data_IF_483772313976
#
_entry.id   IF_483772313976
#
_cell.length_a   1.000
_cell.length_b   1.000
_cell.length_c   1.000
_cell.angle_alpha   90.00
_cell.angle_beta   90.00
_cell.angle_gamma   90.00
#
_symmetry.space_group_name_H-M   'P 1'
#
loop_
_entity.id
_entity.type
_entity.pdbx_description
1 polymer ?
#
# COMPACT_ATOMS: atom_id res chain seq x y z
N UNK A 1 5.41 -6.07 33.90
CA UNK A 1 4.78 -6.68 32.42
C UNK A 1 4.09 -5.68 31.60
N UNK A 2 4.34 -4.48 30.87
CA UNK A 2 2.84 -4.04 30.04
C UNK A 2 2.08 -4.63 29.22
N UNK A 3 1.19 -3.92 29.52
CA UNK A 3 -0.60 -4.65 28.91
C UNK A 3 0.28 -4.29 27.12
N UNK A 4 0.02 -5.06 26.27
CA UNK A 4 0.73 -4.44 24.89
C UNK A 4 -0.40 -3.63 25.00
N UNK A 5 0.30 -1.90 24.32
CA UNK A 5 -0.71 -0.97 24.12
C UNK A 5 -1.47 -1.52 22.94
N UNK A 6 -2.53 -1.49 22.45
CA UNK A 6 -3.48 -1.74 20.75
C UNK A 6 -3.04 -0.74 20.23
N UNK A 7 -2.22 -0.99 19.31
CA UNK A 7 -1.46 -0.47 18.23
C UNK A 7 -2.49 0.10 17.38
N UNK A 8 -3.48 1.25 17.85
CA UNK A 8 -4.62 1.65 16.92
C UNK A 8 -3.93 1.98 15.55
N UNK A 9 -4.23 1.14 14.28
CA UNK A 9 -4.09 1.61 12.99
C UNK A 9 -5.03 3.01 12.85
N UNK A 10 -4.41 3.99 12.37
CA UNK A 10 -5.38 5.14 12.04
C UNK A 10 -6.26 4.99 11.11
N UNK A 11 -6.12 3.68 10.59
CA UNK A 11 -7.08 3.76 9.16
C UNK A 11 -8.19 2.48 9.11
N UNK A 12 -8.98 1.61 9.55
CA UNK A 12 -9.75 0.20 9.25
C UNK A 12 -8.78 -0.65 8.12
N UNK A 13 -8.82 -1.28 7.74
CA UNK A 13 -8.55 -1.88 6.85
C UNK A 13 -9.22 -3.64 6.57
N UNK A 14 -9.81 -3.90 5.26
CA UNK A 14 -10.25 -5.13 4.54
C UNK A 14 -8.93 -5.85 4.10
N UNK A 15 -9.81 -7.19 4.38
CA UNK A 15 -8.81 -8.27 3.62
C UNK A 15 -9.81 -8.16 2.12
N UNK A 16 -8.55 -8.50 0.79
CA UNK A 16 -9.37 -8.46 -0.38
C UNK A 16 -8.59 -9.81 -1.39
N UNK A 17 -8.31 -9.94 -2.40
CA UNK A 17 -7.88 -10.77 -3.04
C UNK A 17 -8.35 -10.17 -4.57
N UNK A 18 -7.59 -8.88 -5.13
CA UNK A 18 -7.38 -8.67 -6.17
C UNK A 18 -6.14 -8.54 -6.95
N UNK A 19 -6.24 -9.31 -8.19
CA UNK A 19 -5.21 -8.63 -8.84
C UNK A 19 -4.80 -7.47 -9.59
N UNK A 20 -3.50 -7.43 -9.76
CA UNK A 20 -2.93 -5.85 -10.13
C UNK A 20 -2.08 -6.17 -10.84
N UNK A 21 -1.53 -5.07 -11.58
CA UNK A 21 0.03 -4.70 -12.32
C UNK A 21 0.92 -3.37 -11.46
N UNK A 22 1.61 -3.65 -11.11
CA UNK A 22 2.45 -2.71 -10.06
C UNK A 22 3.52 -2.38 -11.25
N UNK A 23 3.92 -0.62 -11.38
CA UNK A 23 4.79 -0.14 -12.14
C UNK A 23 5.78 0.38 -11.39
N UNK A 24 6.69 0.18 -11.31
CA UNK A 24 7.50 1.35 -10.35
C UNK A 24 7.64 2.50 -11.16
N UNK A 25 7.45 4.03 -10.32
CA UNK A 25 7.56 4.84 -11.34
C UNK A 25 8.62 5.79 -10.94
N UNK A 26 9.39 6.69 -11.52
CA UNK A 26 10.62 7.83 -10.86
C UNK A 26 9.75 8.79 -10.03
N UNK A 27 10.21 10.01 -9.45
CA UNK A 27 10.00 10.93 -8.85
C UNK A 27 9.90 12.22 -9.82
N UNK A 28 8.78 12.65 -10.08
CA UNK A 28 8.91 13.64 -10.76
C UNK A 28 10.28 14.83 -10.55
N UNK A 29 10.51 15.07 -11.83
CA UNK A 29 12.16 16.40 -11.33
C UNK A 29 11.27 17.37 -11.05
N UNK A 30 11.70 18.18 -9.61
CA UNK A 30 10.96 19.11 -9.35
C UNK A 30 12.33 19.97 -8.71
N UNK A 31 12.90 21.12 -9.98
CA UNK A 31 13.64 22.23 -9.72
C UNK A 31 13.54 22.89 -8.82
N UNK A 32 13.82 23.33 -7.77
CA UNK A 32 13.82 24.15 -7.10
C UNK A 32 14.26 25.59 -7.20
N UNK A 33 14.19 26.40 -6.81
CA UNK A 33 14.73 27.80 -6.50
C UNK A 33 15.80 27.56 -5.74
N UNK A 34 17.13 27.95 -6.13
CA UNK A 34 18.75 27.84 -5.55
C UNK A 34 18.38 27.81 -4.09
N UNK A 35 17.79 29.47 -3.32
CA UNK A 35 17.79 29.57 -1.92
C UNK A 35 16.85 28.76 -1.24
N UNK A 36 15.98 27.83 -1.92
CA UNK A 36 15.01 26.89 -1.22
C UNK A 36 16.22 25.26 -1.21
N UNK A 37 16.62 25.48 -2.78
CA UNK A 37 17.54 23.81 -2.71
C UNK A 37 18.58 23.89 -1.39
N UNK A 38 18.94 25.10 -1.21
CA UNK A 38 20.19 25.01 -0.03
C UNK A 38 19.60 24.78 1.38
N UNK A 39 18.63 24.38 1.58
CA UNK A 39 17.59 24.63 2.76
C UNK A 39 16.51 23.47 3.24
N UNK A 40 16.05 22.94 1.85
CA UNK A 40 15.16 21.85 1.35
C UNK A 40 15.70 20.41 1.55
N UNK A 41 15.45 19.39 2.23
CA UNK A 41 15.96 18.24 1.91
C UNK A 41 14.47 17.44 1.20
N UNK A 42 14.85 16.69 0.51
CA UNK A 42 13.65 15.52 -0.16
C UNK A 42 14.84 14.47 -0.17
N UNK A 43 12.82 13.33 0.16
CA UNK A 43 13.25 11.72 -0.03
C UNK A 43 13.26 11.89 -1.33
N UNK A 44 14.60 11.04 -1.87
CA UNK A 44 14.57 10.32 -3.47
C UNK A 44 13.40 9.22 -3.37
N UNK A 45 13.16 8.77 -4.67
CA UNK A 45 12.32 7.13 -4.54
C UNK A 45 13.53 6.78 -5.27
N UNK A 46 13.74 5.26 -4.85
CA UNK A 46 13.97 4.53 -5.52
C UNK A 46 14.20 4.33 -6.98
N UNK A 47 15.17 3.96 -7.68
CA UNK A 47 15.29 4.55 -9.09
C UNK A 47 14.98 2.92 -9.54
N UNK A 48 15.41 2.01 -8.56
CA UNK A 48 15.62 0.57 -9.11
C UNK A 48 14.47 0.05 -9.94
N UNK A 49 14.03 -0.78 -11.05
CA UNK A 49 13.28 -1.26 -11.56
C UNK A 49 12.40 -0.43 -12.19
N UNK A 50 12.65 1.24 -12.59
CA UNK A 50 11.61 2.03 -13.46
C UNK A 50 11.35 1.16 -14.62
N UNK A 51 10.32 1.23 -15.26
CA UNK A 51 10.15 0.81 -16.61
C UNK A 51 9.49 -0.68 -16.50
N UNK A 52 9.87 -1.74 -15.19
CA UNK A 52 9.09 -3.11 -14.96
C UNK A 52 7.65 -2.71 -14.75
N UNK A 53 6.94 -3.97 -15.11
CA UNK A 53 5.69 -4.39 -14.96
C UNK A 53 5.64 -5.40 -14.18
N UNK A 54 5.23 -5.71 -13.02
CA UNK A 54 5.35 -6.94 -12.01
C UNK A 54 3.61 -7.20 -11.54
N UNK A 55 3.27 -8.39 -12.19
CA UNK A 55 2.27 -8.68 -11.33
C UNK A 55 2.22 -8.78 -9.93
N UNK A 56 0.94 -8.99 -9.33
CA UNK A 56 0.81 -8.80 -7.67
C UNK A 56 -1.06 -9.02 -7.61
N UNK A 57 -1.08 -9.22 -6.25
CA UNK A 57 -2.40 -9.73 -5.81
C UNK A 57 -2.62 -8.45 -4.32
N UNK A 58 -3.67 -7.28 -4.66
CA UNK A 58 -3.74 -6.78 -3.14
C UNK A 58 -4.59 -7.73 -2.38
N UNK A 59 -3.76 -7.94 -1.25
CA UNK A 59 -4.27 -8.62 -0.24
C UNK A 59 -4.65 -8.26 1.30
N UNK A 60 -4.60 -6.69 1.30
CA UNK A 60 -5.67 -6.01 1.86
C UNK A 60 -5.72 -4.25 1.42
N UNK A 61 -6.75 -3.77 1.87
CA UNK A 61 -7.01 -2.10 1.32
C UNK A 61 -7.51 -1.21 2.15
N UNK A 62 -7.43 -0.08 2.54
CA UNK A 62 -7.52 1.01 3.54
C UNK A 62 -7.74 2.09 2.55
N UNK A 63 -8.19 3.36 3.21
CA UNK A 63 -8.34 4.65 2.66
C UNK A 63 -6.98 5.02 2.32
N UNK A 64 -5.85 4.84 3.09
CA UNK A 64 -4.45 5.80 2.65
C UNK A 64 -3.51 4.59 2.20
N UNK A 65 -4.04 3.14 1.84
CA UNK A 65 -3.14 2.37 1.47
C UNK A 65 -3.11 0.95 1.24
N UNK A 66 -2.62 0.30 0.91
CA UNK A 66 -2.54 -1.46 0.84
C UNK A 66 -1.74 -1.92 0.91
N UNK A 67 -1.18 -3.29 1.17
CA UNK A 67 -0.46 -4.46 0.84
C UNK A 67 -1.00 -5.31 -0.19
N UNK A 68 0.37 -5.29 -1.40
CA UNK A 68 0.37 -6.01 -2.29
C UNK A 68 1.38 -7.24 -1.99
N UNK A 69 0.64 -8.25 -2.30
CA UNK A 69 1.50 -9.69 -2.38
C UNK A 69 2.21 -9.82 -3.57
N UNK A 70 3.46 -9.50 -3.83
CA UNK A 70 4.18 -10.23 -5.17
C UNK A 70 5.88 -9.91 -4.98
N UNK A 71 6.99 -9.93 -5.59
CA UNK A 71 8.37 -9.51 -5.62
C UNK A 71 8.49 -8.34 -4.83
N UNK A 72 9.19 -8.27 -3.89
CA UNK A 72 9.14 -6.84 -2.63
C UNK A 72 9.91 -5.75 -3.64
N UNK A 73 9.47 -4.96 -4.26
CA UNK A 73 10.20 -4.03 -4.27
C UNK A 73 10.99 -2.69 -2.90
N UNK A 74 12.02 -2.24 -3.24
CA UNK A 74 12.59 -1.50 -2.24
C UNK A 74 12.02 -0.69 -1.58
N UNK A 75 12.51 -0.06 -0.67
CA UNK A 75 11.85 1.02 0.40
C UNK A 75 12.11 2.40 -0.39
N UNK A 76 10.57 3.00 -0.38
CA UNK A 76 10.72 4.64 -0.72
C UNK A 76 10.87 4.18 -2.53
N UNK A 77 10.04 2.78 -3.27
CA UNK A 77 10.01 3.04 -4.36
C UNK A 77 8.77 3.63 -4.49
N UNK A 78 8.59 4.36 -5.86
CA UNK A 78 7.07 4.93 -5.81
C UNK A 78 6.42 4.43 -7.01
N UNK A 79 5.03 3.89 -6.86
CA UNK A 79 5.00 2.95 -7.66
C UNK A 79 3.52 3.28 -8.40
N UNK A 80 2.87 3.51 -9.33
CA UNK A 80 2.06 3.17 -10.23
C UNK A 80 1.27 1.71 -10.44
N UNK A 81 -0.17 1.57 -9.80
CA UNK A 81 -0.75 0.60 -10.04
C UNK A 81 -2.11 0.74 -10.26
N UNK A 82 -2.73 -0.22 -11.02
CA UNK A 82 -4.43 -0.60 -11.32
C UNK A 82 -4.83 -1.79 -10.67
N UNK A 83 -6.27 -1.53 -10.15
CA UNK A 83 -7.48 -2.73 -9.54
C UNK A 83 -8.59 -2.64 -9.83
N UNK A 84 -9.23 -3.48 -10.01
CA UNK A 84 -11.05 -3.58 -9.77
C UNK A 84 -11.15 -3.38 -8.85
N UNK A 85 -12.14 -3.04 -8.30
CA UNK A 85 -12.47 -2.34 -7.15
C UNK A 85 -14.72 -2.60 -7.28
N UNK A 86 -14.83 -3.18 -6.46
CA UNK A 86 -16.49 -3.78 -6.81
C UNK A 86 -17.11 -2.73 -6.21
N UNK A 87 -18.11 -2.50 -7.12
CA UNK A 87 -18.97 -1.72 -7.50
C UNK A 87 -18.48 -0.37 -8.13
N UNK A 88 -17.54 0.24 -7.98
CA UNK A 88 -16.63 1.56 -8.27
C UNK A 88 -16.25 1.27 -9.71
N UNK A 89 -15.37 0.13 -10.29
CA UNK A 89 -14.67 -0.07 -11.45
C UNK A 89 -13.07 -0.12 -11.41
N UNK A 90 -12.13 0.64 -12.50
CA UNK A 90 -10.91 0.09 -12.56
C UNK A 90 -10.39 1.77 -11.60
N UNK A 91 -9.49 1.39 -10.50
CA UNK A 91 -9.35 2.05 -9.89
C UNK A 91 -7.62 1.98 -9.92
N UNK A 92 -7.28 3.14 -10.36
CA UNK A 92 -5.60 4.17 -10.67
C UNK A 92 -5.14 4.39 -9.46
N UNK A 93 -4.05 4.18 -8.76
CA UNK A 93 -3.21 4.30 -7.88
C UNK A 93 -1.76 4.68 -8.04
N UNK A 94 -0.73 5.89 -7.41
CA UNK A 94 0.31 6.36 -7.10
C UNK A 94 0.26 6.19 -5.94
N UNK A 95 1.73 5.58 -4.95
CA UNK A 95 1.45 5.43 -3.79
C UNK A 95 3.32 5.19 -3.64
N UNK A 96 3.58 5.41 -2.15
CA UNK A 96 5.29 4.87 -1.66
C UNK A 96 5.31 3.53 -1.29
N UNK A 97 6.31 2.88 -1.24
CA UNK A 97 6.95 1.53 -0.39
C UNK A 97 7.07 1.67 0.41
N UNK A 98 6.25 1.64 1.76
CA UNK A 98 7.00 2.33 2.87
C UNK A 98 7.39 0.71 4.30
N UNK A 99 6.88 -0.22 3.65
CA UNK A 99 7.41 -1.19 4.63
C UNK A 99 7.14 -2.22 3.52
N UNK A 100 8.37 -3.42 3.63
CA UNK A 100 7.95 -4.82 3.10
C UNK A 100 8.25 -6.24 3.64
N UNK A 101 7.96 -7.16 3.27
CA UNK A 101 7.59 -8.49 4.10
C UNK A 101 8.37 -9.49 2.50
N UNK A 102 9.73 -9.28 3.41
CA UNK A 102 11.06 -9.76 1.93
C UNK A 102 11.04 -11.35 1.66
N UNK A 103 10.09 -11.89 2.59
CA UNK A 103 9.98 -13.43 2.39
C UNK A 103 8.52 -13.68 2.63
N UNK A 104 8.03 -14.96 2.46
CA UNK A 104 6.55 -15.58 2.90
C UNK A 104 6.81 -15.93 4.33
N UNK A 105 6.15 -15.92 5.14
CA UNK A 105 6.58 -16.13 6.66
C UNK A 105 4.93 -16.54 7.47
N UNK A 106 5.37 -17.74 8.50
CA UNK A 106 3.87 -18.28 8.95
C UNK A 106 4.58 -17.53 10.08
N UNK A 107 3.50 -16.81 10.74
CA UNK A 107 2.72 -16.62 12.43
C UNK A 107 2.34 -17.21 13.51
N UNK A 108 1.92 -17.24 14.43
CA UNK A 108 0.73 -17.45 15.76
C UNK A 108 -0.44 -17.04 15.54
N UNK A 109 -1.44 -17.39 15.01
CA UNK A 109 -2.53 -16.75 15.09
C UNK A 109 -3.42 -16.31 16.32
N UNK A 110 -4.41 -15.34 16.60
CA UNK A 110 -4.69 -15.31 17.45
C UNK A 110 -5.19 -16.15 18.61
N UNK A 111 -5.71 -17.54 18.05
CA UNK A 111 -5.97 -18.41 18.80
C UNK A 111 -4.93 -19.75 18.98
N UNK A 112 -3.67 -19.59 18.07
CA UNK A 112 -2.71 -20.43 18.11
C UNK A 112 -2.31 -21.15 16.78
N UNK A 113 -3.59 -20.86 15.92
CA UNK A 113 -3.59 -21.07 14.92
C UNK A 113 -2.78 -21.06 13.55
N UNK A 114 -1.25 -21.37 12.94
CA UNK A 114 -0.46 -21.16 12.26
C UNK A 114 -1.44 -20.20 10.91
N UNK A 115 -0.95 -18.91 11.07
CA UNK A 115 -1.05 -18.00 9.82
C UNK A 115 0.22 -17.93 8.53
N UNK A 116 -0.33 -17.97 7.83
CA UNK A 116 0.59 -17.91 6.32
C UNK A 116 0.78 -16.35 5.61
N UNK A 117 1.70 -15.38 5.65
CA UNK A 117 1.94 -14.23 5.71
C UNK A 117 2.45 -14.50 4.21
N UNK A 118 1.97 -14.19 2.59
CA UNK A 118 2.92 -13.85 1.98
C UNK A 118 3.65 -12.84 1.42
N UNK A 119 4.76 -12.76 0.89
CA UNK A 119 6.18 -11.89 0.79
C UNK A 119 5.17 -10.59 -0.35
N UNK A 120 5.96 -9.19 -0.10
CA UNK A 120 5.24 -7.95 -0.61
C UNK A 120 5.55 -7.24 -0.11
N UNK A 121 4.98 -6.20 -0.33
CA UNK A 121 5.25 -4.41 0.29
C UNK A 121 3.93 -4.26 0.67
N UNK A 122 3.73 -3.11 2.25
CA UNK A 122 3.13 -2.05 2.20
C UNK A 122 2.66 -0.88 1.58
N UNK A 123 1.75 -0.33 0.43
CA UNK A 123 1.68 1.03 0.25
C UNK A 123 1.14 1.99 1.25
N UNK A 124 1.75 3.02 0.53
CA UNK A 124 0.61 4.65 1.16
C UNK A 124 0.33 5.44 0.22
N UNK A 125 -0.79 5.51 -0.22
CA UNK A 125 -1.02 6.51 -1.54
C UNK A 125 -1.12 7.21 -1.42
N UNK A 126 -0.17 8.28 -2.67
CA UNK A 126 0.28 9.83 -3.17
C UNK A 126 -1.12 10.19 -3.46
N UNK A 127 -1.36 9.42 -4.61
CA UNK A 127 -2.48 9.80 -5.49
C UNK A 127 -3.49 8.78 -5.76
N UNK A 128 -4.38 8.97 -6.03
CA UNK A 128 -6.02 7.80 -5.94
C UNK A 128 -7.39 9.39 -6.15
N UNK A 129 -7.90 8.96 -7.23
CA UNK A 129 -8.98 9.64 -8.46
C UNK A 129 -9.89 9.49 -6.25
N UNK A 130 -10.60 10.60 -6.04
CA UNK A 130 -11.70 11.20 -4.79
C UNK A 130 -12.69 9.96 -4.76
N UNK A 131 -13.28 10.25 -5.94
CA UNK A 131 -14.54 9.01 -5.94
C UNK A 131 -13.99 7.32 -5.54
N UNK A 132 -12.85 6.90 -6.15
CA UNK A 132 -12.12 5.83 -5.77
C UNK A 132 -12.17 5.93 -4.45
N UNK A 133 -11.44 7.02 -3.60
CA UNK A 133 -11.25 6.88 -1.85
C UNK A 133 -12.52 6.66 -1.33
N UNK A 134 -13.26 7.42 -1.48
CA UNK A 134 -14.75 7.16 -0.82
C UNK A 134 -15.70 6.02 -0.83
N UNK A 135 -15.24 5.55 -2.55
CA UNK A 135 -16.26 3.67 -2.62
C UNK A 135 -15.16 2.77 -1.31
N UNK A 136 -13.43 3.07 -1.37
CA UNK A 136 -12.70 2.33 -0.46
C UNK A 136 -12.96 2.43 0.98
N UNK A 137 -13.69 3.81 1.71
CA UNK A 137 -14.35 4.07 2.35
C UNK A 137 -15.28 3.66 2.92
N UNK A 138 -16.14 3.70 1.76
CA UNK A 138 -17.76 2.63 2.35
C UNK A 138 -17.61 1.53 2.27
N UNK A 139 -16.58 1.20 1.50
CA UNK A 139 -16.48 -0.86 1.17
C UNK A 139 -15.84 -1.32 2.99
N UNK A 140 -15.07 0.06 3.10
CA UNK A 140 -14.15 -0.54 4.61
C UNK A 140 -15.52 -0.42 5.72
N UNK A 141 -16.03 0.38 5.88
CA UNK A 141 -16.93 1.10 6.88
C UNK A 141 -18.00 0.14 6.63
N UNK A 142 -18.31 -0.29 5.59
CA UNK A 142 -19.44 -1.47 5.46
C UNK A 142 -18.75 -2.99 6.14
N UNK A 143 -17.71 -3.50 6.25
CA UNK A 143 -17.05 -4.17 6.62
C UNK A 143 -16.95 -4.60 8.18
N UNK A 144 -16.55 -3.21 8.63
CA UNK A 144 -16.85 -2.81 10.35
C UNK A 144 -17.75 -2.98 10.70
N UNK A 145 -19.27 -2.87 10.35
CA UNK A 145 -20.22 -2.63 10.84
C UNK A 145 -20.98 -4.23 10.06
N UNK A 146 -20.14 -4.99 9.68
CA UNK A 146 -21.09 -6.66 9.52
C UNK A 146 -20.89 -7.25 10.61
N UNK A 147 -21.92 -8.02 10.84
CA UNK A 147 -21.61 -9.41 12.18
C UNK A 147 -21.33 -10.18 12.05
N UNK A 148 -19.86 -10.78 12.68
CA UNK A 148 -19.01 -11.52 12.58
C UNK A 148 -19.01 -13.00 12.44
#
# INVERSE_FOLDING_TARGET
MSSPRREQRRALRIAVHIPTLIEPVGQPALRLHDDLAAVYERVAASTDRIGDTLPGVVRDLSTNGAFIACEPLPLLSRVAFTFPLDGFGQVEAIAWTLWRRREDCTIPGPDGTPVDLPRGFGVLFEAIPLDARMAIHELVSRAARAPA
#
